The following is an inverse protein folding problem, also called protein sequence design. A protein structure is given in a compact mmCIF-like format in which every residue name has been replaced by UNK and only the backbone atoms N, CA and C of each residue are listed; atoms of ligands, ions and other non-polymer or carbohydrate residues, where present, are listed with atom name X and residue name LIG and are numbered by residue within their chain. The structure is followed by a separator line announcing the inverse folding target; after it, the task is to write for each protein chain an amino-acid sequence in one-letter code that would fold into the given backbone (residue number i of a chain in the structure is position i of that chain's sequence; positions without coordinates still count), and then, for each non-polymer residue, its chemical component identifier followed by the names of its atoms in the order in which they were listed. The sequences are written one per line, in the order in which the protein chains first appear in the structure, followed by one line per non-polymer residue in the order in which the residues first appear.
data_IF_429588053126
#
_entry.id   IF_429588053126
#
_cell.length_a   1.000
_cell.length_b   1.000
_cell.length_c   1.000
_cell.angle_alpha   90.00
_cell.angle_beta   90.00
_cell.angle_gamma   90.00
#
_symmetry.space_group_name_H-M   'P 1'
#
loop_
_entity.id
_entity.type
_entity.pdbx_description
1 polymer ?
#
# COMPACT_ATOMS: atom_id res chain seq x y z
N UNK A 1 -16.82 8.26 -12.00
CA UNK A 1 -18.35 8.06 -11.80
C UNK A 1 -19.19 9.17 -12.33
N UNK A 2 -18.95 10.65 -12.23
CA UNK A 2 -19.82 11.67 -11.79
C UNK A 2 -20.34 12.14 -13.42
N UNK A 3 -19.24 11.52 -14.48
CA UNK A 3 -20.06 11.46 -15.84
C UNK A 3 -20.93 10.19 -16.05
N UNK A 4 -21.01 9.09 -15.26
CA UNK A 4 -22.31 8.20 -15.62
C UNK A 4 -23.49 8.39 -14.90
N UNK A 5 -23.64 9.47 -14.68
CA UNK A 5 -24.85 10.04 -13.78
C UNK A 5 -25.16 11.45 -14.56
N UNK A 6 -24.54 11.84 -15.67
CA UNK A 6 -24.80 12.68 -16.46
C UNK A 6 -25.97 12.80 -17.73
N UNK A 7 -26.80 13.64 -17.89
CA UNK A 7 -27.56 13.57 -18.98
C UNK A 7 -26.36 14.16 -20.05
N UNK A 8 -25.61 13.43 -20.54
CA UNK A 8 -24.82 12.74 -21.18
C UNK A 8 -24.56 11.14 -21.65
N UNK A 9 -25.23 11.09 -20.68
CA UNK A 9 -25.40 9.32 -20.68
C UNK A 9 -26.49 8.78 -20.15
N UNK A 10 -27.11 9.15 -19.24
CA UNK A 10 -28.60 8.67 -18.96
C UNK A 10 -30.01 9.88 -19.71
N UNK A 11 -30.88 9.57 -19.69
CA UNK A 11 -31.81 9.97 -20.18
C UNK A 11 -32.76 10.60 -18.45
N UNK A 12 -33.53 11.59 -18.51
CA UNK A 12 -34.43 12.30 -17.64
C UNK A 12 -34.84 11.48 -16.88
N UNK A 13 -35.60 10.14 -17.31
CA UNK A 13 -36.04 9.10 -16.26
C UNK A 13 -34.95 8.34 -15.19
N UNK A 14 -34.03 7.98 -15.92
CA UNK A 14 -32.55 7.47 -15.02
C UNK A 14 -32.21 7.74 -14.25
N UNK A 15 -31.69 9.39 -14.84
CA UNK A 15 -31.40 9.73 -13.38
C UNK A 15 -32.18 9.86 -12.08
N UNK A 16 -33.29 10.36 -12.28
CA UNK A 16 -34.19 10.20 -11.04
C UNK A 16 -34.03 9.34 -10.75
N UNK A 17 -34.13 8.29 -11.01
CA UNK A 17 -34.15 6.71 -10.29
C UNK A 17 -32.64 6.75 -10.21
N UNK A 18 -31.71 6.79 -10.41
CA UNK A 18 -30.46 6.90 -10.12
C UNK A 18 -29.84 7.76 -8.64
N UNK A 19 -30.54 8.96 -8.96
CA UNK A 19 -30.92 9.81 -7.62
C UNK A 19 -31.63 9.60 -6.46
N UNK A 20 -32.65 8.59 -6.65
CA UNK A 20 -33.64 8.55 -6.15
C UNK A 20 -32.74 7.17 -5.22
N UNK A 21 -32.12 6.34 -6.00
CA UNK A 21 -31.17 5.13 -5.02
C UNK A 21 -30.15 5.74 -4.23
N UNK A 22 -29.48 6.42 -4.82
CA UNK A 22 -28.45 7.33 -4.21
C UNK A 22 -28.81 8.07 -2.92
N UNK A 23 -29.73 8.53 -3.01
CA UNK A 23 -30.52 9.07 -1.59
C UNK A 23 -30.94 8.43 -0.61
N UNK A 24 -30.75 6.74 -1.17
CA UNK A 24 -31.37 5.37 -0.27
C UNK A 24 -30.12 5.01 -0.05
N UNK A 25 -29.05 5.63 -0.48
CA UNK A 25 -28.04 5.05 0.28
C UNK A 25 -27.44 3.87 -0.51
N UNK A 26 -28.21 3.69 -1.58
CA UNK A 26 -27.11 2.50 -2.33
C UNK A 26 -25.42 3.07 -3.27
N UNK A 27 -24.99 2.38 -3.21
CA UNK A 27 -23.16 2.79 -3.48
C UNK A 27 -23.50 1.90 -5.02
N UNK A 28 -23.16 3.11 -5.86
CA UNK A 28 -22.91 2.28 -7.27
C UNK A 28 -22.14 1.79 -7.83
N UNK A 29 -21.87 0.63 -7.86
CA UNK A 29 -20.57 -0.23 -8.46
C UNK A 29 -20.73 -0.46 -9.91
N UNK A 30 -20.70 0.40 -11.03
CA UNK A 30 -20.53 -0.12 -12.22
C UNK A 30 -19.06 -1.01 -12.29
N UNK A 31 -19.78 -1.62 -13.38
CA UNK A 31 -18.81 -2.60 -14.10
C UNK A 31 -17.38 -1.63 -15.20
N UNK A 32 -16.14 -2.92 -14.57
CA UNK A 32 -14.86 -2.16 -15.92
C UNK A 32 -14.97 -1.56 -16.96
N UNK A 33 -15.71 -2.01 -17.53
CA UNK A 33 -16.04 -1.42 -19.32
C UNK A 33 -16.77 0.05 -18.75
N UNK A 34 -18.09 0.01 -17.67
CA UNK A 34 -18.69 1.69 -17.75
C UNK A 34 -17.81 2.33 -16.93
N UNK A 35 -16.65 1.76 -16.45
CA UNK A 35 -15.79 2.83 -15.92
C UNK A 35 -14.74 3.24 -17.06
N UNK A 36 -14.28 2.59 -17.61
CA UNK A 36 -13.36 2.95 -18.68
C UNK A 36 -14.05 3.78 -19.87
N UNK A 37 -15.11 3.82 -19.92
CA UNK A 37 -16.06 4.78 -20.99
C UNK A 37 -16.39 5.73 -20.17
N UNK A 38 -16.35 6.11 -18.76
CA UNK A 38 -16.23 7.10 -18.00
C UNK A 38 -15.07 8.16 -18.07
N UNK A 39 -14.04 7.13 -18.05
CA UNK A 39 -12.75 8.02 -17.78
C UNK A 39 -12.30 8.57 -19.42
N UNK A 40 -12.58 7.60 -20.43
CA UNK A 40 -12.41 8.43 -21.84
C UNK A 40 -12.95 9.69 -22.35
N UNK A 41 -14.65 9.85 -21.55
CA UNK A 41 -15.52 11.06 -21.80
C UNK A 41 -14.54 12.00 -21.24
N UNK A 42 -14.11 11.52 -19.92
CA UNK A 42 -13.85 12.88 -19.28
C UNK A 42 -12.30 13.16 -19.33
N UNK A 43 -11.81 12.74 -20.19
CA UNK A 43 -10.54 12.84 -20.90
C UNK A 43 -9.35 12.25 -20.08
N UNK A 44 -9.18 11.40 -19.48
CA UNK A 44 -8.47 10.75 -18.18
C UNK A 44 -7.83 9.70 -18.77
N UNK A 45 -7.92 9.68 -20.41
CA UNK A 45 -7.39 8.37 -20.96
C UNK A 45 -5.78 8.21 -20.83
N UNK A 46 -5.01 9.57 -20.26
CA UNK A 46 -3.49 9.29 -20.36
C UNK A 46 -3.33 9.64 -19.13
N UNK A 47 -4.00 9.60 -17.88
CA UNK A 47 -4.18 9.83 -16.50
C UNK A 47 -3.88 8.22 -16.15
N UNK A 48 -2.81 7.81 -15.46
CA UNK A 48 -2.45 6.37 -14.97
C UNK A 48 -3.12 6.44 -13.80
N UNK A 49 -3.74 5.18 -12.96
CA UNK A 49 -4.60 4.66 -12.15
C UNK A 49 -2.91 5.14 -11.08
N UNK A 50 -3.62 5.55 -10.40
CA UNK A 50 -2.63 5.92 -8.53
C UNK A 50 -1.88 5.21 -8.39
N UNK A 51 -2.65 4.10 -8.05
CA UNK A 51 -1.58 2.35 -8.45
C UNK A 51 -0.61 2.17 -9.94
N UNK A 52 -0.40 2.53 -10.51
CA UNK A 52 0.87 2.30 -12.05
C UNK A 52 1.19 3.71 -12.30
N UNK A 53 1.84 4.55 -11.39
CA UNK A 53 2.67 5.84 -11.26
C UNK A 53 3.80 4.93 -11.01
N UNK A 54 4.61 4.94 -11.50
CA UNK A 54 6.30 4.51 -11.13
C UNK A 54 6.53 5.71 -10.43
N UNK A 55 6.63 4.86 -8.74
CA UNK A 55 7.11 5.83 -8.06
C UNK A 55 8.87 6.68 -8.04
N UNK A 56 8.64 8.06 -8.24
CA UNK A 56 9.90 8.99 -8.10
C UNK A 56 11.11 8.53 -7.55
N UNK A 57 12.12 9.08 -7.93
CA UNK A 57 13.40 7.83 -7.57
C UNK A 57 13.47 8.86 -5.84
N UNK A 58 13.25 10.04 -5.54
CA UNK A 58 12.67 10.91 -4.58
C UNK A 58 12.04 10.05 -3.44
N UNK A 59 10.52 9.33 -4.23
CA UNK A 59 9.66 8.81 -2.85
C UNK A 59 10.26 7.50 -2.75
N UNK A 60 10.89 6.70 -3.48
CA UNK A 60 11.84 5.12 -3.12
C UNK A 60 12.72 5.86 -1.83
N UNK A 61 13.87 6.85 -2.58
CA UNK A 61 14.57 6.77 -1.61
C UNK A 61 13.35 7.25 -0.15
N UNK A 62 12.62 7.75 -0.01
CA UNK A 62 12.27 8.41 1.19
C UNK A 62 11.19 7.33 1.71
N UNK A 63 10.94 6.58 1.10
CA UNK A 63 10.53 4.64 1.68
C UNK A 63 11.16 4.11 2.07
N UNK A 64 12.62 4.22 1.34
CA UNK A 64 13.97 2.91 1.92
C UNK A 64 14.01 3.65 2.84
N UNK A 65 14.57 5.45 3.33
CA UNK A 65 15.21 5.95 4.67
C UNK A 65 14.12 5.87 5.76
N UNK A 66 12.62 5.86 5.77
CA UNK A 66 11.70 5.55 6.67
C UNK A 66 11.57 4.16 6.70
N UNK A 67 11.57 3.42 5.66
CA UNK A 67 11.55 1.70 6.15
C UNK A 67 12.92 1.33 6.83
N UNK A 68 14.24 2.13 6.59
CA UNK A 68 15.57 1.83 7.49
C UNK A 68 15.31 2.31 8.55
N UNK A 69 15.16 3.59 8.65
CA UNK A 69 14.79 4.15 10.36
C UNK A 69 13.58 3.67 11.19
N UNK A 70 12.31 3.61 10.64
CA UNK A 70 11.36 3.54 11.79
C UNK A 70 10.99 1.88 11.85
N UNK A 71 11.55 0.62 10.99
CA UNK A 71 11.79 -0.24 11.69
C UNK A 71 12.71 -0.68 12.42
N UNK A 72 13.73 -0.33 12.57
CA UNK A 72 14.35 -0.98 13.68
C UNK A 72 14.29 -0.02 15.17
N UNK A 73 13.09 0.76 14.81
CA UNK A 73 12.91 1.90 15.93
C UNK A 73 11.82 1.32 16.96
N UNK A 74 10.77 0.73 15.51
CA UNK A 74 9.69 0.20 16.68
C UNK A 74 10.40 -1.41 16.87
N UNK A 75 11.19 -1.81 16.63
CA UNK A 75 11.71 -3.26 17.18
C UNK A 75 12.09 -2.91 18.51
N UNK A 76 13.28 -1.84 18.27
CA UNK A 76 13.94 -1.64 19.68
C UNK A 76 13.15 -0.63 20.48
N UNK A 77 12.32 0.02 20.57
CA UNK A 77 10.57 0.42 21.34
C UNK A 77 9.64 -0.65 22.00
N UNK A 78 9.91 -1.76 21.42
CA UNK A 78 9.13 -2.93 21.58
C UNK A 78 10.13 -3.90 22.45
N UNK A 79 11.26 -3.99 22.21
CA UNK A 79 12.38 -4.62 22.96
C UNK A 79 12.31 -4.27 24.32
N UNK A 80 12.59 -2.55 24.09
CA UNK A 80 13.24 -2.07 25.16
C UNK A 80 11.69 -1.86 26.55
N UNK A 81 10.33 -1.89 26.11
CA UNK A 81 9.28 -2.04 26.77
C UNK A 81 9.43 -3.57 27.42
N UNK A 82 9.28 -4.24 26.50
CA UNK A 82 9.60 -6.06 27.18
C UNK A 82 10.79 -6.38 28.05
N UNK A 83 12.17 -5.27 27.66
CA UNK A 83 12.56 -5.44 28.58
C UNK A 83 12.49 -4.96 30.37
N UNK A 84 11.50 -3.50 29.68
CA UNK A 84 11.34 -3.18 31.81
C UNK A 84 10.40 -4.08 31.56
N UNK A 85 8.95 -4.75 31.24
CA UNK A 85 8.01 -5.20 32.17
C UNK A 85 8.14 -6.97 32.07
N UNK A 86 9.08 -7.56 31.31
CA UNK A 86 9.30 -8.55 31.22
C UNK A 86 10.64 -9.34 30.93
N UNK A 87 11.54 -9.15 31.87
CA UNK A 87 13.12 -9.12 31.37
C UNK A 87 13.63 -10.34 30.86
N UNK A 88 12.59 -11.41 31.38
CA UNK A 88 12.87 -13.25 31.10
C UNK A 88 12.66 -13.45 29.56
N UNK A 89 11.33 -12.95 28.90
CA UNK A 89 10.83 -12.81 27.69
C UNK A 89 11.94 -12.46 26.95
N UNK A 90 11.90 -11.18 27.06
CA UNK A 90 13.06 -10.42 26.06
C UNK A 90 14.63 -11.11 25.58
N UNK A 91 15.17 -11.91 26.57
CA UNK A 91 16.33 -12.94 26.61
C UNK A 91 15.98 -13.71 26.03
N UNK A 92 14.92 -14.61 25.67
CA UNK A 92 14.53 -15.42 25.36
C UNK A 92 14.54 -15.36 24.03
N UNK A 93 13.66 -14.26 23.42
CA UNK A 93 13.22 -13.71 22.10
C UNK A 93 14.47 -13.65 21.46
N UNK A 94 15.60 -12.85 22.15
CA UNK A 94 16.67 -12.56 21.65
C UNK A 94 17.82 -13.15 21.31
N UNK A 95 17.86 -14.53 22.45
CA UNK A 95 18.56 -15.28 22.32
C UNK A 95 17.96 -16.65 20.91
N UNK A 96 17.16 -16.40 20.65
CA UNK A 96 15.92 -17.05 19.15
C UNK A 96 16.54 -16.09 17.96
N UNK A 97 16.14 -14.80 18.28
CA UNK A 97 16.47 -13.91 17.01
C UNK A 97 17.56 -13.67 16.59
N UNK A 98 18.93 -13.41 17.66
CA UNK A 98 20.17 -12.72 17.31
C UNK A 98 21.10 -14.08 16.48
N UNK A 99 20.83 -15.52 16.58
CA UNK A 99 21.35 -16.35 16.33
C UNK A 99 20.90 -16.43 14.40
N UNK A 100 19.54 -16.44 14.21
CA UNK A 100 18.96 -16.33 12.91
C UNK A 100 19.76 -15.20 12.23
N UNK A 101 19.21 -13.73 12.80
CA UNK A 101 19.70 -12.47 12.25
C UNK A 101 20.88 -12.70 11.56
N UNK A 102 21.80 -12.93 12.93
CA UNK A 102 23.63 -13.73 12.12
C UNK A 102 23.82 -14.40 10.89
N UNK A 103 23.24 -15.39 11.25
CA UNK A 103 22.96 -16.65 10.28
C UNK A 103 22.97 -16.21 9.00
N UNK A 104 21.55 -15.09 8.90
CA UNK A 104 21.31 -14.40 7.57
C UNK A 104 22.53 -13.11 7.34
N UNK A 105 22.55 -12.93 8.06
CA UNK A 105 24.04 -11.56 7.85
C UNK A 105 24.94 -12.02 7.06
N UNK A 106 25.39 -13.85 7.62
CA UNK A 106 26.94 -13.96 6.97
C UNK A 106 26.15 -14.25 5.84
N UNK A 107 25.30 -15.09 5.40
CA UNK A 107 25.04 -15.25 3.86
C UNK A 107 24.95 -14.70 3.06
N UNK A 108 23.90 -13.22 3.58
CA UNK A 108 24.02 -12.41 2.57
C UNK A 108 25.33 -11.56 2.92
N UNK A 109 26.50 -10.88 3.52
CA UNK A 109 27.65 -10.72 3.46
C UNK A 109 28.42 -11.61 2.40
N UNK A 110 28.72 -12.94 2.28
CA UNK A 110 29.13 -14.06 1.79
C UNK A 110 28.28 -13.70 0.31
N UNK A 111 26.95 -13.61 0.36
CA UNK A 111 26.58 -13.16 -1.18
C UNK A 111 27.49 -12.21 -1.93
N UNK A 112 27.43 -11.04 -1.04
CA UNK A 112 27.40 -9.83 -1.95
C UNK A 112 29.00 -9.55 -2.03
N UNK A 113 29.67 -10.35 -0.86
CA UNK A 113 31.41 -10.26 -0.83
C UNK A 113 32.65 -11.28 -1.81
N UNK A 114 31.63 -12.26 -1.81
CA UNK A 114 32.16 -13.88 -1.95
C UNK A 114 32.00 -14.39 -3.64
N UNK A 115 31.29 -13.63 -4.40
CA UNK A 115 31.07 -13.61 -5.71
C UNK A 115 31.17 -15.09 -6.55
N UNK A 116 30.04 -16.05 -5.66
CA UNK A 116 29.99 -17.04 -6.65
C UNK A 116 29.02 -16.97 -7.75
N UNK A 117 30.07 -16.36 -8.74
CA UNK A 117 29.15 -16.44 -9.68
C UNK A 117 29.20 -18.53 -10.22
#
# INVERSE_FOLDING_TARGET
MAWLFSSHHLNEPELQEAERRIRAGDVPDPSKALRGMAQRAMGAIDAPAPEDRSLQPHEVLLLVVTEVVLTPLVGLALWHGLRERRPRAARLVARITVPITAVLFVIWLADRFGGIR
#
